data_IF_143369007649
#
_entry.id   IF_143369007649
#
_cell.length_a   1.000
_cell.length_b   1.000
_cell.length_c   1.000
_cell.angle_alpha   90.00
_cell.angle_beta   90.00
_cell.angle_gamma   90.00
#
_symmetry.space_group_name_H-M   'P 1'
#
loop_
_entity.id
_entity.type
_entity.pdbx_description
1 polymer ?
#
# COMPACT_ATOMS: atom_id res chain seq x y z
N UNK A 1 6.83 8.20 -17.37
CA UNK A 1 7.02 6.76 -16.73
C UNK A 1 5.46 6.27 -17.22
N UNK A 2 5.94 4.96 -17.82
CA UNK A 2 4.37 4.43 -18.29
C UNK A 2 3.89 3.50 -16.71
N UNK A 3 2.32 3.45 -16.39
CA UNK A 3 1.92 3.10 -15.48
C UNK A 3 1.92 1.38 -15.77
N UNK A 4 2.19 0.96 -14.47
CA UNK A 4 2.10 -0.78 -14.46
C UNK A 4 0.82 -1.72 -14.04
N UNK A 5 0.19 -0.29 -13.61
CA UNK A 5 -1.72 -0.67 -13.54
C UNK A 5 -1.96 -1.63 -14.79
N UNK A 6 -1.90 -1.10 -15.84
CA UNK A 6 -2.56 -1.56 -17.01
C UNK A 6 -2.35 -3.12 -17.50
N UNK A 7 -0.95 -3.40 -17.14
CA UNK A 7 -0.11 -4.41 -17.71
C UNK A 7 -0.63 -5.58 -16.42
N UNK A 8 -1.20 -6.99 -17.12
CA UNK A 8 -1.20 -8.03 -16.67
C UNK A 8 -0.52 -9.16 -17.14
N UNK A 9 0.42 -9.39 -16.13
CA UNK A 9 1.90 -10.32 -16.24
C UNK A 9 1.30 -11.79 -15.59
N UNK A 10 -0.21 -12.30 -15.64
CA UNK A 10 -0.16 -13.39 -14.81
C UNK A 10 0.09 -13.50 -13.70
N UNK A 11 0.31 -12.61 -12.65
CA UNK A 11 0.69 -12.69 -11.21
C UNK A 11 -0.97 -13.06 -10.41
N UNK A 12 -0.78 -13.70 -9.19
CA UNK A 12 -2.07 -13.94 -8.59
C UNK A 12 -2.78 -12.66 -7.92
N UNK A 13 -1.81 -12.12 -7.79
CA UNK A 13 -2.15 -10.45 -6.49
C UNK A 13 -1.32 -9.38 -7.22
N UNK A 14 -1.72 -8.18 -7.02
CA UNK A 14 -0.99 -6.97 -7.16
C UNK A 14 -0.99 -6.37 -5.63
N UNK A 15 0.21 -5.85 -5.85
CA UNK A 15 0.41 -4.77 -4.44
C UNK A 15 1.33 -3.79 -4.40
N UNK A 16 0.43 -2.56 -4.01
CA UNK A 16 0.83 -1.37 -4.49
C UNK A 16 1.63 -1.23 -3.01
N UNK A 17 2.62 -0.36 -2.89
CA UNK A 17 3.56 -0.19 -2.11
C UNK A 17 3.92 1.37 -1.68
N UNK A 18 3.76 2.12 -1.06
CA UNK A 18 3.80 3.47 -0.72
C UNK A 18 4.99 3.94 0.31
N UNK A 19 5.71 4.95 0.35
CA UNK A 19 6.45 5.05 1.74
C UNK A 19 5.24 6.49 1.78
N UNK A 20 5.37 7.03 3.03
CA UNK A 20 4.68 8.08 4.16
C UNK A 20 5.34 9.28 3.85
N UNK A 21 6.82 8.59 3.23
CA UNK A 21 7.52 10.64 2.75
C UNK A 21 7.38 11.03 1.29
N UNK A 22 6.41 10.33 0.51
CA UNK A 22 5.41 10.04 -0.55
C UNK A 22 3.99 11.34 -0.84
N UNK A 23 3.40 11.22 1.08
CA UNK A 23 2.61 12.14 1.04
C UNK A 23 0.86 11.23 0.94
N UNK A 24 0.23 11.77 1.50
CA UNK A 24 -1.31 10.69 1.94
C UNK A 24 -2.26 11.24 0.86
N UNK A 25 -2.01 12.32 -0.19
CA UNK A 25 -2.64 12.47 -1.01
C UNK A 25 -2.33 10.86 -2.59
N UNK A 26 -1.20 10.51 -2.37
CA UNK A 26 -0.70 9.15 -3.59
C UNK A 26 -1.81 8.67 -4.08
N UNK A 27 -2.97 8.50 -3.12
CA UNK A 27 -3.73 7.40 -4.11
C UNK A 27 -5.00 7.84 -4.79
N UNK A 28 -5.16 8.95 -4.76
CA UNK A 28 -6.00 10.42 -5.22
C UNK A 28 -5.16 10.68 -6.86
N UNK A 29 -3.66 10.56 -6.51
CA UNK A 29 -2.98 10.99 -7.53
C UNK A 29 -2.54 10.21 -8.70
N UNK A 30 -2.99 8.55 -8.27
CA UNK A 30 -2.44 7.40 -8.79
C UNK A 30 -3.57 6.51 -8.80
N UNK A 31 -4.83 6.81 -8.97
CA UNK A 31 -5.92 5.86 -8.87
C UNK A 31 -5.93 4.60 -9.20
N UNK A 32 -5.19 4.16 -10.60
CA UNK A 32 -5.00 3.12 -11.65
C UNK A 32 -4.48 2.64 -10.29
N UNK A 33 -3.35 2.10 -9.89
CA UNK A 33 -2.37 1.90 -8.70
C UNK A 33 -3.23 0.61 -7.81
N UNK A 34 -3.76 1.74 -7.04
CA UNK A 34 -4.65 1.39 -6.09
C UNK A 34 -6.00 0.66 -6.58
N UNK A 35 -6.52 1.09 -7.20
CA UNK A 35 -7.71 0.13 -7.70
C UNK A 35 -7.62 -1.85 -8.13
N UNK A 36 -6.14 -1.80 -9.03
CA UNK A 36 -5.89 -3.28 -9.20
C UNK A 36 -5.46 -3.95 -8.24
N UNK A 37 -4.64 -3.08 -6.51
CA UNK A 37 -3.67 -3.43 -5.89
C UNK A 37 -5.34 -4.76 -4.86
N UNK A 38 -4.86 -5.96 -4.48
CA UNK A 38 -5.25 -6.25 -3.38
C UNK A 38 -4.54 -5.93 -1.51
N UNK A 39 -3.40 -5.57 -1.92
CA UNK A 39 -2.53 -5.05 -0.48
C UNK A 39 -2.25 -3.96 -1.19
N UNK A 40 -2.11 -2.79 -0.36
CA UNK A 40 -1.19 -1.41 -0.15
C UNK A 40 -0.41 -1.60 1.86
N UNK A 41 0.55 -1.54 1.33
CA UNK A 41 1.77 -1.50 2.12
C UNK A 41 2.01 -0.23 2.42
N UNK A 42 1.86 0.66 3.42
CA UNK A 42 2.35 2.07 3.77
C UNK A 42 3.49 1.81 4.80
N UNK A 43 4.34 1.97 3.90
CA UNK A 43 5.84 1.62 4.57
C UNK A 43 6.69 3.18 4.82
N UNK A 44 7.76 2.56 5.37
CA UNK A 44 8.82 3.52 6.14
C UNK A 44 7.99 4.17 7.30
N UNK A 45 7.15 3.66 8.39
CA UNK A 45 6.35 4.78 9.33
C UNK A 45 7.37 5.07 10.43
N UNK A 46 8.49 4.51 10.64
CA UNK A 46 9.68 4.80 11.34
C UNK A 46 9.91 6.67 11.13
N UNK A 47 9.48 7.13 9.82
CA UNK A 47 10.12 8.56 9.11
C UNK A 47 8.67 8.92 9.77
N UNK A 48 7.69 8.57 10.29
CA UNK A 48 6.28 9.58 10.47
C UNK A 48 6.75 10.32 11.25
N UNK A 49 7.39 10.74 12.31
CA UNK A 49 7.65 12.13 13.32
C UNK A 49 8.48 12.53 12.84
N UNK A 50 8.89 12.96 11.33
CA UNK A 50 9.56 13.86 10.60
C UNK A 50 8.25 14.36 9.00
N UNK A 51 7.48 13.71 9.21
CA UNK A 51 6.94 13.61 7.60
C UNK A 51 5.53 14.75 9.07
N UNK A 52 4.58 15.46 7.98
CA UNK A 52 3.08 15.86 7.81
C UNK A 52 2.24 14.47 7.63
N UNK A 53 2.38 13.54 7.31
CA UNK A 53 1.63 12.45 6.67
C UNK A 53 0.87 12.38 7.13
N UNK A 54 -0.58 12.61 7.14
CA UNK A 54 -2.28 12.09 7.68
C UNK A 54 -2.52 10.58 7.45
N UNK A 55 -2.55 9.38 8.30
CA UNK A 55 -2.23 7.98 8.21
C UNK A 55 -3.74 7.89 7.82
N UNK A 56 -4.74 8.49 8.53
CA UNK A 56 -6.31 8.06 8.21
C UNK A 56 -6.42 9.08 7.14
N UNK A 57 -6.18 9.71 6.73
CA UNK A 57 -6.60 10.48 5.88
C UNK A 57 -5.95 9.67 4.40
N UNK A 58 -4.68 9.05 4.18
CA UNK A 58 -4.26 8.17 3.52
C UNK A 58 -4.77 6.63 3.11
N UNK A 59 -5.48 6.04 4.41
CA UNK A 59 -6.01 4.99 4.55
C UNK A 59 -7.80 5.35 3.66
N UNK A 60 -8.01 6.33 3.84
CA UNK A 60 -9.56 7.05 3.66
C UNK A 60 -9.58 7.04 2.34
N UNK A 61 -8.88 7.82 2.07
CA UNK A 61 -8.00 7.73 0.17
C UNK A 61 -7.77 7.03 -0.46
N UNK A 62 -7.08 5.55 0.30
CA UNK A 62 -7.59 4.74 -1.08
C UNK A 62 -8.37 3.47 -0.71
N UNK A 63 -8.89 3.36 0.58
CA UNK A 63 -10.37 2.40 0.59
C UNK A 63 -11.42 3.43 0.55
N UNK A 64 -11.53 4.88 -0.41
CA UNK A 64 -12.55 5.27 -1.66
C UNK A 64 -12.29 4.98 -2.70
N UNK A 65 -11.17 4.42 -3.32
CA UNK A 65 -10.87 3.79 -4.63
C UNK A 65 -10.91 2.30 -4.80
N UNK A 66 -10.49 2.00 -3.66
CA UNK A 66 -10.48 0.42 -3.51
C UNK A 66 -11.19 0.14 -2.18
N UNK A 67 -12.36 -0.72 -1.95
CA UNK A 67 -13.28 -0.98 -0.56
C UNK A 67 -12.36 -2.32 0.02
N UNK A 68 -12.15 -3.06 -0.93
CA UNK A 68 -11.26 -4.45 -1.11
C UNK A 68 -10.05 -4.26 -0.34
N UNK A 69 -9.40 -3.12 -0.87
CA UNK A 69 -7.81 -2.93 -0.31
C UNK A 69 -7.78 -3.00 1.10
N UNK A 70 -6.52 -4.66 1.37
CA UNK A 70 -6.18 -4.82 2.56
C UNK A 70 -4.87 -3.91 2.76
N UNK A 71 -4.89 -2.66 3.65
CA UNK A 71 -3.73 -1.85 4.19
C UNK A 71 -2.84 -2.17 5.18
N UNK A 72 -1.65 -2.59 5.45
CA UNK A 72 -1.23 -2.83 6.41
C UNK A 72 0.69 -2.13 6.22
N UNK A 73 0.74 -1.14 8.05
CA UNK A 73 1.40 -0.33 8.35
C UNK A 73 2.62 -1.50 8.19
N UNK A 74 3.89 -0.50 7.91
CA UNK A 74 5.03 -1.35 7.45
C UNK A 74 6.36 -0.57 7.85
N UNK A 75 7.33 -1.16 8.69
CA UNK A 75 8.76 -0.21 8.40
C UNK A 75 9.86 -1.57 8.40
N UNK A 76 10.73 -1.53 7.31
CA UNK A 76 11.63 -2.33 6.51
C UNK A 76 12.84 -2.17 7.67
N UNK A 77 12.87 -0.99 8.69
CA UNK A 77 13.61 -0.92 9.73
C UNK A 77 13.81 -1.21 10.88
N UNK A 78 12.91 -1.70 11.59
CA UNK A 78 12.81 -2.28 12.59
C UNK A 78 11.37 -3.43 12.60
N UNK A 79 10.77 -3.54 11.25
CA UNK A 79 10.04 -4.83 10.89
C UNK A 79 8.90 -4.72 11.26
N UNK A 80 8.42 -3.75 11.49
CA UNK A 80 7.05 -3.57 11.95
C UNK A 80 6.49 -4.10 10.81
N UNK A 81 5.01 -4.69 10.97
CA UNK A 81 4.02 -4.85 10.06
C UNK A 81 4.68 -5.85 9.13
N UNK A 82 6.28 -6.59 9.04
CA UNK A 82 6.54 -7.50 7.70
C UNK A 82 5.91 -8.33 8.12
N UNK A 83 6.06 -9.34 9.40
CA UNK A 83 5.41 -10.44 9.72
C UNK A 83 3.69 -10.85 9.02
N UNK A 84 2.98 -9.39 9.32
CA UNK A 84 2.07 -9.70 9.21
C UNK A 84 1.72 -9.60 7.46
N UNK A 85 2.52 -9.00 7.05
CA UNK A 85 2.49 -8.89 5.38
C UNK A 85 2.85 -10.28 4.90
N UNK A 86 3.67 -11.02 5.45
CA UNK A 86 4.13 -12.09 4.76
C UNK A 86 3.04 -13.02 4.90
N UNK A 87 1.89 -13.11 6.10
CA UNK A 87 0.93 -14.05 6.82
C UNK A 87 0.05 -14.05 5.71
N UNK A 88 -0.25 -12.65 5.60
CA UNK A 88 -1.39 -12.10 4.75
C UNK A 88 -1.39 -12.96 3.55
N UNK A 89 0.47 -12.61 2.82
CA UNK A 89 0.63 -13.28 1.39
C UNK A 89 0.37 -14.92 1.43
N UNK A 90 1.02 -15.80 2.36
CA UNK A 90 0.96 -17.21 2.64
C UNK A 90 -0.60 -17.87 2.65
N UNK A 91 -1.54 -17.10 3.63
CA UNK A 91 -3.10 -17.21 3.17
C UNK A 91 -3.38 -16.78 2.23
N UNK A 92 -3.53 -16.28 1.23
CA UNK A 92 -3.76 -15.75 -0.14
C UNK A 92 -3.74 -16.72 -1.58
N UNK A 93 -2.48 -17.71 -1.00
CA UNK A 93 -1.88 -18.34 -2.16
C UNK A 93 -2.69 -19.86 -2.39
N UNK A 94 -3.64 -19.88 -1.39
CA UNK A 94 -4.21 -21.55 -1.06
C UNK A 94 -5.47 -21.76 -2.83
#
# INVERSE_FOLDING_TARGET
>A
MVCPAEYDLGEDIKVVVMSVTEGDDKPLKYPALFRVARHLLINKVDLLAYTNFDMEKAKRNALAINPELNIIVTSCIDGTGVGIWIESILTSIV
#
